data_IF_008555856994
#
_entry.id   IF_008555856994
#
_cell.length_a   1.000
_cell.length_b   1.000
_cell.length_c   1.000
_cell.angle_alpha   90.00
_cell.angle_beta   90.00
_cell.angle_gamma   90.00
#
_symmetry.space_group_name_H-M   'P 1'
#
loop_
_entity.id
_entity.type
_entity.pdbx_description
1 polymer ?
#
# COMPACT_ATOMS: atom_id res chain seq x y z
N UNK A 1 -14.42 19.73 5.97
CA UNK A 1 -14.61 18.64 4.72
C UNK A 1 -13.59 17.40 5.31
N UNK A 2 -12.19 17.50 5.00
CA UNK A 2 -11.05 16.41 5.17
C UNK A 2 -11.32 15.93 6.20
N UNK A 3 -11.32 16.50 7.87
CA UNK A 3 -11.37 15.88 8.80
C UNK A 3 -12.59 14.90 9.29
N UNK A 4 -13.13 15.20 8.46
CA UNK A 4 -14.74 14.92 8.37
C UNK A 4 -14.83 13.11 8.05
N UNK A 5 -14.39 13.52 6.74
CA UNK A 5 -13.66 12.20 5.86
C UNK A 5 -12.77 11.48 6.30
N UNK A 6 -11.74 11.52 7.15
CA UNK A 6 -11.00 11.07 7.73
C UNK A 6 -11.46 10.10 9.11
N UNK A 7 -12.32 11.03 9.62
CA UNK A 7 -12.93 9.90 10.81
C UNK A 7 -13.95 9.13 10.38
N UNK A 8 -14.26 9.06 9.54
CA UNK A 8 -15.66 7.94 8.74
C UNK A 8 -14.49 7.28 8.21
N UNK A 9 -13.47 7.20 7.41
CA UNK A 9 -12.31 6.10 7.04
C UNK A 9 -12.36 5.58 8.12
N UNK A 10 -11.77 5.64 9.20
CA UNK A 10 -11.43 5.21 10.25
C UNK A 10 -12.08 4.64 11.02
N UNK A 11 -13.81 5.48 10.98
CA UNK A 11 -14.61 4.26 11.57
C UNK A 11 -15.14 3.35 11.20
N UNK A 12 -15.22 3.39 9.62
CA UNK A 12 -15.30 2.25 8.98
C UNK A 12 -14.49 1.08 8.65
N UNK A 13 -13.31 1.56 8.86
CA UNK A 13 -12.16 0.71 9.17
C UNK A 13 -12.42 -0.64 10.17
N UNK A 14 -12.31 -0.01 11.58
CA UNK A 14 -12.66 -0.45 13.02
C UNK A 14 -13.95 -1.34 12.71
N UNK A 15 -15.16 -0.82 12.00
CA UNK A 15 -16.55 -1.88 11.99
C UNK A 15 -16.39 -2.66 11.26
N UNK A 16 -15.05 -2.76 9.91
CA UNK A 16 -14.91 -3.85 9.29
C UNK A 16 -13.94 -4.75 10.19
N UNK A 17 -12.68 -4.15 11.01
CA UNK A 17 -12.14 -5.08 11.65
C UNK A 17 -12.79 -6.16 12.66
N UNK A 18 -13.59 -5.42 13.12
CA UNK A 18 -15.13 -5.87 14.09
C UNK A 18 -15.60 -6.91 13.69
N UNK A 19 -15.69 -6.55 12.69
CA UNK A 19 -16.86 -7.96 11.76
C UNK A 19 -15.93 -8.50 11.30
N UNK A 20 -14.61 -8.76 10.80
CA UNK A 20 -13.62 -10.02 10.77
C UNK A 20 -13.52 -10.44 12.21
N UNK A 21 -12.97 -9.91 13.41
CA UNK A 21 -12.98 -10.54 14.47
C UNK A 21 -13.52 -11.13 14.86
N UNK A 22 -15.26 -11.41 15.12
CA UNK A 22 -15.87 -11.97 15.01
C UNK A 22 -16.21 -12.92 14.20
N UNK A 23 -16.25 -12.86 13.10
CA UNK A 23 -15.58 -14.24 11.88
C UNK A 23 -14.72 -15.08 12.43
N UNK A 24 -13.38 -14.71 12.69
CA UNK A 24 -12.30 -15.42 13.21
C UNK A 24 -12.67 -16.41 14.21
N UNK A 25 -13.11 -15.68 15.28
CA UNK A 25 -13.58 -15.93 16.49
C UNK A 25 -14.67 -17.20 16.30
N UNK A 26 -16.02 -17.10 15.55
CA UNK A 26 -16.45 -18.27 14.97
C UNK A 26 -15.81 -19.04 14.55
N UNK A 27 -15.06 -19.02 13.34
CA UNK A 27 -14.39 -19.76 12.87
C UNK A 27 -13.08 -20.93 13.81
N UNK A 28 -12.65 -20.09 14.86
CA UNK A 28 -11.79 -20.92 15.83
C UNK A 28 -12.71 -21.87 16.58
N UNK A 29 -14.06 -21.47 16.93
CA UNK A 29 -15.05 -22.13 17.26
C UNK A 29 -15.03 -21.08 19.01
N UNK A 30 -13.86 -20.46 18.93
CA UNK A 30 -14.14 -19.48 20.71
C UNK A 30 -15.17 -18.93 21.13
N UNK A 31 -16.02 -18.81 19.85
CA UNK A 31 -17.17 -18.17 20.38
C UNK A 31 -18.19 -19.11 19.23
N UNK A 32 -19.39 -19.89 20.20
CA UNK A 32 -20.46 -20.82 19.85
C UNK A 32 -21.52 -19.92 19.56
N UNK A 33 -22.69 -20.32 18.91
CA UNK A 33 -24.05 -19.70 18.56
C UNK A 33 -25.04 -20.43 19.84
N UNK A 34 -24.76 -21.80 19.20
CA UNK A 34 -26.20 -22.78 20.06
C UNK A 34 -24.73 -23.93 20.82
N UNK A 35 -24.52 -24.03 22.28
CA UNK A 35 -24.92 -22.76 22.95
C UNK A 35 -24.38 -21.82 22.80
N UNK A 36 -24.69 -20.74 23.77
CA UNK A 36 -23.35 -19.16 23.32
C UNK A 36 -22.68 -19.76 24.06
N UNK A 37 -21.86 -19.51 23.81
CA UNK A 37 -20.35 -19.95 24.38
C UNK A 37 -19.02 -18.82 24.35
N UNK A 38 -18.46 -18.19 25.46
CA UNK A 38 -17.48 -17.72 25.05
C UNK A 38 -16.02 -18.50 25.61
N UNK A 39 -15.31 -18.75 24.63
CA UNK A 39 -13.95 -19.48 25.49
C UNK A 39 -12.96 -18.33 25.57
N UNK A 40 -12.47 -17.72 26.48
CA UNK A 40 -11.63 -16.55 26.44
C UNK A 40 -10.57 -17.23 26.59
N UNK A 41 -9.37 -16.64 25.24
CA UNK A 41 -7.91 -17.09 24.88
C UNK A 41 -7.23 -15.62 25.47
N UNK A 42 -5.89 -15.15 25.83
CA UNK A 42 -4.87 -14.44 26.37
C UNK A 42 -4.73 -13.94 24.66
N UNK A 43 -4.59 -14.77 23.60
CA UNK A 43 -4.58 -14.06 22.35
C UNK A 43 -5.71 -13.34 21.81
N UNK A 44 -6.61 -13.44 22.29
CA UNK A 44 -7.76 -11.87 21.76
C UNK A 44 -7.65 -10.84 22.16
N UNK A 45 -7.25 -11.14 23.31
CA UNK A 45 -6.79 -9.40 23.68
C UNK A 45 -6.09 -8.67 23.10
N UNK A 46 -4.88 -9.37 22.77
CA UNK A 46 -3.84 -8.81 21.88
C UNK A 46 -4.32 -8.82 20.33
N UNK A 47 -5.37 -9.55 19.53
CA UNK A 47 -5.73 -9.28 18.59
C UNK A 47 -6.75 -8.17 18.57
N UNK A 48 -7.59 -7.93 19.38
CA UNK A 48 -8.56 -6.93 19.75
C UNK A 48 -7.41 -5.34 19.94
N UNK A 49 -6.48 -5.64 20.36
CA UNK A 49 -5.70 -3.87 21.08
C UNK A 49 -5.07 -3.86 19.29
N UNK A 50 -4.53 -5.09 18.72
CA UNK A 50 -3.83 -4.75 17.48
C UNK A 50 -5.05 -4.16 16.52
N UNK A 51 -5.70 -5.10 16.36
CA UNK A 51 -6.80 -4.08 15.72
C UNK A 51 -7.40 -2.98 15.70
N UNK A 52 -7.76 -2.54 17.45
CA UNK A 52 -8.11 -1.23 17.32
C UNK A 52 -6.99 -0.20 17.11
N UNK A 53 -5.56 -0.40 17.07
CA UNK A 53 -4.70 0.33 16.88
C UNK A 53 -4.14 0.56 15.36
N UNK A 54 -4.40 -1.01 14.83
CA UNK A 54 -4.19 -0.65 13.46
C UNK A 54 -5.07 0.59 12.36
N UNK A 55 -6.26 1.45 12.52
CA UNK A 55 -6.42 1.89 11.82
C UNK A 55 -5.70 3.22 12.35
N UNK A 56 -5.63 3.58 13.19
CA UNK A 56 -4.97 4.73 13.46
C UNK A 56 -3.83 5.05 13.40
N UNK A 57 -2.83 3.45 13.45
CA UNK A 57 -1.13 3.72 13.11
C UNK A 57 -1.26 3.75 11.43
N UNK A 58 -2.25 3.00 10.52
CA UNK A 58 -2.79 3.48 9.09
C UNK A 58 -2.35 4.75 8.84
N UNK A 59 -3.38 5.66 9.32
CA UNK A 59 -3.57 7.04 9.08
C UNK A 59 -2.17 8.50 9.69
N UNK A 60 -1.61 7.51 10.65
CA UNK A 60 -0.45 8.20 11.22
C UNK A 60 0.65 7.75 10.33
N UNK A 61 0.78 6.58 9.64
CA UNK A 61 2.19 5.92 8.90
C UNK A 61 1.48 5.94 7.22
N UNK A 62 1.09 7.23 6.89
CA UNK A 62 0.77 6.80 5.45
C UNK A 62 1.47 6.54 4.62
N UNK A 63 2.69 7.25 4.00
CA UNK A 63 3.99 6.93 3.32
C UNK A 63 4.82 5.56 3.44
N UNK A 64 4.27 4.72 4.62
CA UNK A 64 4.45 3.42 4.90
C UNK A 64 3.59 2.36 4.21
N UNK A 65 2.24 2.58 4.37
CA UNK A 65 1.44 1.74 3.56
C UNK A 65 1.27 2.23 1.83
N UNK A 66 1.73 3.26 1.61
CA UNK A 66 1.19 3.57 0.29
C UNK A 66 2.60 3.16 -0.60
N UNK A 67 2.28 3.15 -1.70
CA UNK A 67 4.14 3.40 -2.52
C UNK A 67 3.84 4.49 -2.88
N UNK A 68 5.29 5.61 -2.46
CA UNK A 68 5.68 7.22 -2.75
C UNK A 68 5.73 6.55 -3.97
N UNK A 69 6.41 5.80 -5.28
CA UNK A 69 6.75 5.77 -6.02
C UNK A 69 5.54 5.12 -6.78
N UNK A 70 4.95 5.78 -8.25
CA UNK A 70 4.27 5.23 -9.47
C UNK A 70 4.92 4.20 -10.04
N UNK A 71 4.65 2.95 -9.96
CA UNK A 71 5.13 1.67 -10.79
C UNK A 71 5.24 2.70 -12.28
N UNK A 72 6.69 2.45 -12.40
CA UNK A 72 6.73 2.43 -14.87
C UNK A 72 6.85 1.39 -14.27
N UNK A 73 6.60 0.62 -15.51
CA UNK A 73 7.26 -0.97 -16.48
C UNK A 73 8.78 -0.82 -16.40
N UNK A 74 9.50 -1.83 -16.37
CA UNK A 74 10.87 -2.05 -16.83
C UNK A 74 11.11 -1.77 -17.82
N UNK A 75 10.40 -1.46 -18.62
CA UNK A 75 10.60 -1.23 -20.55
C UNK A 75 9.96 0.19 -20.50
N UNK A 76 9.40 0.89 -19.80
CA UNK A 76 9.06 2.33 -19.36
C UNK A 76 10.22 2.92 -19.06
N UNK A 77 10.68 2.55 -18.34
CA UNK A 77 11.82 2.75 -17.57
C UNK A 77 13.43 2.30 -18.23
N UNK A 78 12.99 1.64 -19.09
CA UNK A 78 14.57 1.33 -20.25
C UNK A 78 14.40 2.18 -20.91
N UNK A 79 13.11 2.97 -21.64
CA UNK A 79 12.65 4.04 -22.61
C UNK A 79 13.14 5.28 -21.85
N UNK A 80 12.51 5.56 -21.12
CA UNK A 80 12.78 6.77 -20.45
C UNK A 80 14.71 7.20 -19.98
N UNK A 81 15.64 5.84 -19.73
CA UNK A 81 16.88 5.97 -19.56
C UNK A 81 17.25 6.33 -20.92
N UNK A 82 16.83 5.38 -21.71
CA UNK A 82 17.58 5.87 -23.18
C UNK A 82 17.23 7.34 -24.03
N UNK A 83 16.05 7.83 -23.82
CA UNK A 83 15.79 8.99 -23.90
C UNK A 83 16.92 10.25 -22.87
N UNK A 84 17.22 9.87 -21.98
CA UNK A 84 17.74 10.83 -20.74
C UNK A 84 19.22 10.62 -21.46
N UNK A 85 20.03 9.64 -21.93
CA UNK A 85 21.04 9.26 -22.87
C UNK A 85 21.51 9.81 -23.84
N UNK A 86 20.17 9.78 -24.53
CA UNK A 86 20.13 10.52 -25.98
C UNK A 86 20.34 12.55 -25.30
N UNK A 87 19.31 12.53 -24.61
CA UNK A 87 19.68 13.93 -23.94
C UNK A 87 20.88 14.02 -23.69
N UNK A 88 21.26 13.49 -22.56
CA UNK A 88 22.73 14.02 -21.69
C UNK A 88 24.09 14.00 -23.11
N UNK A 89 24.07 13.06 -23.82
CA UNK A 89 24.83 13.01 -25.16
C UNK A 89 25.13 14.17 -26.28
N UNK A 90 24.08 14.63 -26.43
CA UNK A 90 23.82 15.58 -27.19
C UNK A 90 24.42 16.54 -26.95
N UNK A 91 25.41 17.38 -28.10
CA UNK A 91 26.03 18.42 -27.95
C UNK A 91 25.46 19.74 -28.56
N UNK A 92 24.65 19.76 -28.97
CA UNK A 92 23.60 20.70 -29.97
C UNK A 92 23.43 21.59 -29.25
N UNK A 93 22.87 22.71 -29.98
CA UNK A 93 22.40 24.17 -28.55
C UNK A 93 21.05 23.68 -28.20
N UNK A 94 20.37 24.41 -27.06
CA UNK A 94 19.08 24.22 -26.33
C UNK A 94 17.91 24.11 -26.98
N UNK A 95 17.85 24.69 -28.39
CA UNK A 95 16.70 24.38 -29.47
C UNK A 95 16.81 24.19 -30.88
N UNK A 96 18.04 22.97 -30.63
CA UNK A 96 18.13 22.37 -32.24
C UNK A 96 17.62 21.12 -32.20
N UNK A 97 16.32 21.02 -33.06
CA UNK A 97 16.25 19.89 -33.83
C UNK A 97 17.10 19.13 -34.55
N UNK A 98 17.89 19.45 -35.27
CA UNK A 98 18.93 18.19 -36.18
C UNK A 98 19.28 17.38 -35.63
N UNK A 99 18.47 16.13 -35.85
CA UNK A 99 18.69 14.36 -35.53
C UNK A 99 18.07 14.09 -34.65
N UNK A 100 17.37 14.54 -33.40
CA UNK A 100 16.46 13.40 -32.87
C UNK A 100 15.36 13.62 -33.51
N UNK A 101 15.13 12.33 -34.36
CA UNK A 101 13.79 11.70 -34.78
C UNK A 101 13.07 11.14 -33.53
N UNK A 102 12.80 11.72 -32.73
CA UNK A 102 11.60 10.76 -31.93
C UNK A 102 9.99 10.37 -32.54
N UNK A 103 9.83 9.18 -32.25
CA UNK A 103 9.30 8.28 -33.14
C UNK A 103 7.69 8.68 -32.67
N UNK A 104 6.62 9.53 -32.81
CA UNK A 104 5.34 10.16 -32.11
C UNK A 104 4.83 8.79 -31.27
N UNK A 105 5.25 7.43 -32.23
CA UNK A 105 4.08 6.30 -31.91
C UNK A 105 5.21 5.78 -30.78
N UNK A 106 6.19 5.99 -30.02
CA UNK A 106 7.09 5.03 -29.10
C UNK A 106 6.00 4.76 -27.62
N UNK A 107 5.45 5.69 -27.12
CA UNK A 107 4.67 5.36 -26.25
C UNK A 107 3.40 5.28 -26.52
N UNK A 108 2.96 4.85 -27.35
CA UNK A 108 1.40 4.55 -27.86
C UNK A 108 1.43 3.35 -28.52
N UNK A 109 2.07 2.48 -28.45
CA UNK A 109 2.74 1.26 -29.29
C UNK A 109 1.47 0.32 -27.84
N UNK A 110 1.09 -0.68 -28.46
CA UNK A 110 0.17 -1.77 -27.23
C UNK A 110 1.48 -2.49 -26.70
N UNK A 111 2.68 -2.43 -26.94
CA UNK A 111 3.46 -3.16 -26.15
C UNK A 111 4.40 -1.82 -24.88
N UNK A 112 3.84 -0.55 -25.10
CA UNK A 112 4.68 0.27 -23.96
C UNK A 112 3.17 0.93 -23.60
N UNK A 113 2.00 0.49 -24.30
CA UNK A 113 0.68 0.50 -22.66
C UNK A 113 0.57 -0.50 -21.45
N UNK A 114 1.99 -0.42 -20.94
CA UNK A 114 1.69 -1.04 -19.90
C UNK A 114 0.39 -0.76 -18.74
N UNK A 115 0.07 -2.28 -18.22
CA UNK A 115 -0.89 -1.72 -17.26
C UNK A 115 -0.24 -1.66 -16.22
N UNK A 116 0.37 -0.45 -16.04
CA UNK A 116 1.19 0.10 -15.31
C UNK A 116 0.09 0.68 -14.23
N UNK A 117 -0.91 1.49 -14.55
CA UNK A 117 -2.16 1.90 -13.49
C UNK A 117 -2.66 1.20 -12.69
N UNK A 118 -2.72 -0.22 -13.42
CA UNK A 118 -3.89 -1.89 -12.60
C UNK A 118 -2.74 -2.37 -12.16
N UNK A 119 -1.68 -2.92 -12.29
CA UNK A 119 -0.47 -3.21 -11.43
C UNK A 119 -0.24 -2.23 -10.37
N UNK A 120 -0.03 -1.23 -10.68
CA UNK A 120 0.20 -0.16 -9.13
C UNK A 120 -0.87 -0.45 -7.94
N UNK A 121 -2.20 -0.18 -8.45
CA UNK A 121 -3.44 -0.36 -7.66
C UNK A 121 -3.12 -1.75 -6.81
N UNK A 122 -3.03 -2.89 -7.79
CA UNK A 122 -3.14 -4.24 -7.02
C UNK A 122 -1.59 -4.47 -6.25
N UNK A 123 -0.61 -3.97 -6.45
CA UNK A 123 0.65 -3.84 -5.60
C UNK A 123 0.50 -2.78 -4.45
N UNK A 124 -0.34 -1.83 -4.32
CA UNK A 124 -0.63 -1.04 -3.56
C UNK A 124 -1.22 -2.02 -2.29
N UNK A 125 -2.65 -2.57 -2.56
CA UNK A 125 -3.63 -3.28 -2.23
C UNK A 125 -2.22 -4.55 -1.43
N UNK A 126 -1.86 -5.20 -2.30
CA UNK A 126 -1.19 -6.12 -1.67
C UNK A 126 -0.45 -6.13 -0.42
N UNK A 127 0.65 -4.90 -0.72
CA UNK A 127 1.59 -3.64 -0.36
C UNK A 127 0.56 -3.80 1.29
N UNK A 128 -0.40 -3.36 1.42
CA UNK A 128 -1.16 -2.81 2.34
C UNK A 128 -1.54 -4.02 3.37
N UNK A 129 -2.45 -4.88 2.63
CA UNK A 129 -2.73 -5.94 3.03
C UNK A 129 -1.55 -6.81 3.68
N UNK A 130 -0.04 -7.09 3.30
CA UNK A 130 0.92 -8.20 3.80
C UNK A 130 1.50 -7.01 4.96
N UNK A 131 1.34 -5.83 4.82
CA UNK A 131 1.86 -4.88 6.24
C UNK A 131 0.57 -5.14 7.10
N UNK A 132 -0.50 -5.04 7.06
CA UNK A 132 -1.50 -5.13 7.86
C UNK A 132 -1.38 -6.49 8.75
N UNK A 133 -1.07 -7.36 7.93
CA UNK A 133 -0.83 -8.99 8.50
C UNK A 133 -0.04 -8.87 9.78
N UNK A 134 1.34 -8.38 8.94
CA UNK A 134 2.58 -8.17 9.57
C UNK A 134 2.55 -7.38 10.90
N UNK A 135 1.69 -6.21 10.88
CA UNK A 135 1.19 -5.28 11.86
C UNK A 135 0.61 -6.32 12.95
N UNK A 136 -0.07 -7.03 12.53
CA UNK A 136 -1.32 -7.56 13.26
C UNK A 136 -0.50 -8.65 14.22
N UNK A 137 0.57 -9.65 13.53
CA UNK A 137 1.21 -11.03 14.19
C UNK A 137 2.51 -9.37 15.36
N UNK A 138 3.09 -9.13 14.50
CA UNK A 138 3.93 -8.15 14.66
C UNK A 138 4.37 -7.02 15.44
N UNK A 139 2.64 -6.64 16.02
CA UNK A 139 2.72 -4.78 16.75
C UNK A 139 3.52 -4.40 17.34
N UNK A 140 4.40 -5.10 18.16
CA UNK A 140 5.67 -4.34 19.48
C UNK A 140 6.59 -4.09 18.56
N UNK A 141 6.97 -4.71 16.96
CA UNK A 141 7.82 -4.56 16.40
C UNK A 141 7.92 -3.29 15.82
N UNK A 142 6.36 -2.92 15.10
CA UNK A 142 6.21 -1.50 14.64
C UNK A 142 6.47 -0.30 15.10
N UNK A 143 6.18 -0.24 16.46
CA UNK A 143 6.31 0.36 17.76
C UNK A 143 7.66 0.84 17.79
N UNK A 144 8.49 -0.01 18.08
CA UNK A 144 9.93 -0.35 18.13
C UNK A 144 10.45 0.44 16.77
N UNK A 145 10.06 0.22 15.64
CA UNK A 145 11.01 0.43 14.73
C UNK A 145 10.30 2.23 14.47
N UNK A 146 9.06 2.68 14.85
CA UNK A 146 9.00 4.16 14.91
C UNK A 146 9.80 4.77 15.78
N UNK A 147 10.36 4.67 17.06
CA UNK A 147 11.00 4.88 17.85
C UNK A 147 12.64 4.96 17.51
N UNK A 148 13.20 3.73 16.79
CA UNK A 148 14.68 3.81 16.21
C UNK A 148 14.40 4.81 14.81
N UNK A 149 13.12 5.01 13.89
CA UNK A 149 13.45 5.63 12.20
C UNK A 149 13.26 6.94 12.41
N UNK A 150 12.64 7.26 14.00
CA UNK A 150 12.67 8.71 14.16
C UNK A 150 13.46 9.57 14.53
N UNK A 151 14.23 9.11 15.69
CA UNK A 151 16.08 9.50 15.76
C UNK A 151 16.63 9.27 14.68
#
# INVERSE_FOLDING_TARGET
>A
MKKLILSLKIVSSFLLGALCTVGILLYLRDITIDPLKYTFKIYHVYFCITMLLLPIFRVTHEKWFNSSEEYVSPRGKALQQHHADIANQYKGGRWSTKGVRVNPYEYTTPYTLSYDSSLDWIYTVVKKICLSLLFILAAPLFYLAEMFLKS
#
